data_IF_636162793232
#
_entry.id   IF_636162793232
#
_cell.length_a   1.000
_cell.length_b   1.000
_cell.length_c   1.000
_cell.angle_alpha   90.00
_cell.angle_beta   90.00
_cell.angle_gamma   90.00
#
_symmetry.space_group_name_H-M   'P 1'
#
loop_
_entity.id
_entity.type
_entity.pdbx_description
1 polymer ?
#
# COMPACT_ATOMS: atom_id res chain seq x y z
N UNK A 1 -14.90 5.57 -19.75
CA UNK A 1 -14.36 7.02 -18.51
C UNK A 1 -15.06 6.48 -17.25
N UNK A 2 -14.14 6.49 -15.70
CA UNK A 2 -14.35 6.07 -14.44
C UNK A 2 -15.36 7.19 -13.90
N UNK A 3 -16.35 6.62 -13.41
CA UNK A 3 -17.44 7.08 -12.47
C UNK A 3 -16.50 7.46 -11.33
N UNK A 4 -16.60 8.83 -10.85
CA UNK A 4 -15.73 8.93 -9.63
C UNK A 4 -16.94 9.22 -8.63
N UNK A 5 -16.34 8.49 -6.93
CA UNK A 5 -17.37 8.27 -6.07
C UNK A 5 -16.95 9.37 -5.49
N UNK A 6 -18.11 9.56 -4.68
CA UNK A 6 -18.76 11.02 -4.30
C UNK A 6 -17.32 11.83 -3.53
N UNK A 7 -16.77 10.76 -2.69
CA UNK A 7 -15.59 11.15 -1.81
C UNK A 7 -14.35 11.66 -2.67
N UNK A 8 -13.85 10.89 -4.01
CA UNK A 8 -13.07 11.16 -4.62
C UNK A 8 -13.42 12.49 -5.64
N UNK A 9 -14.61 12.90 -5.51
CA UNK A 9 -15.06 14.89 -5.78
C UNK A 9 -14.74 14.90 -5.23
N UNK A 10 -15.13 15.00 -3.77
CA UNK A 10 -14.55 16.37 -2.33
C UNK A 10 -13.12 15.96 -1.98
N UNK A 11 -12.17 15.05 -2.66
CA UNK A 11 -10.96 14.88 -2.57
C UNK A 11 -10.22 16.12 -3.49
N UNK A 12 -11.11 15.92 -4.80
CA UNK A 12 -10.58 16.89 -6.05
C UNK A 12 -11.21 18.62 -5.76
N UNK A 13 -12.36 18.46 -4.91
CA UNK A 13 -12.69 19.91 -5.28
C UNK A 13 -11.67 20.50 -3.77
N UNK A 14 -11.47 19.96 -2.57
CA UNK A 14 -10.93 20.38 -2.08
C UNK A 14 -9.10 20.75 -2.31
N UNK A 15 -8.49 19.75 -3.24
CA UNK A 15 -7.20 20.07 -3.84
C UNK A 15 -7.45 21.08 -4.48
N UNK A 16 -8.04 21.31 -5.29
CA UNK A 16 -8.63 22.49 -6.53
C UNK A 16 -9.01 24.00 -5.30
N UNK A 17 -9.36 23.81 -4.30
CA UNK A 17 -9.40 24.90 -3.11
C UNK A 17 -7.79 25.50 -2.36
N UNK A 18 -6.97 24.42 -2.30
CA UNK A 18 -5.82 24.62 -1.43
C UNK A 18 -4.85 24.25 -2.39
N UNK A 19 -3.85 24.66 -2.61
CA UNK A 19 -2.13 24.21 -3.15
C UNK A 19 -1.47 23.42 -2.17
N UNK A 20 -1.98 23.39 -0.82
CA UNK A 20 -1.23 22.16 -0.42
C UNK A 20 -1.89 21.60 1.00
N UNK A 21 -1.83 20.35 1.16
CA UNK A 21 -2.78 19.65 2.65
C UNK A 21 -2.58 18.29 2.27
N UNK A 22 -2.78 17.64 3.26
CA UNK A 22 -3.14 16.20 3.53
C UNK A 22 -4.70 15.84 3.16
N UNK A 23 -4.84 14.74 2.55
CA UNK A 23 -5.69 13.59 1.94
C UNK A 23 -5.59 12.24 2.72
N UNK A 24 -6.64 12.44 3.59
CA UNK A 24 -6.82 11.05 4.64
C UNK A 24 -7.81 10.33 3.82
N UNK A 25 -7.42 9.10 3.46
CA UNK A 25 -8.73 8.35 2.57
C UNK A 25 -8.13 6.94 3.00
N UNK A 26 -9.32 5.90 3.55
CA UNK A 26 -8.46 4.38 3.58
C UNK A 26 -8.77 3.66 2.71
N UNK A 27 -7.71 2.94 3.11
CA UNK A 27 -6.97 2.05 2.07
C UNK A 27 -8.00 1.38 1.42
N UNK A 28 -8.08 1.04 0.13
CA UNK A 28 -9.15 0.45 -1.14
C UNK A 28 -10.23 2.04 -1.28
N UNK A 29 -9.76 2.90 -0.46
CA UNK A 29 -10.76 4.45 -1.02
C UNK A 29 -10.24 5.12 -2.18
N UNK A 30 -9.42 4.73 -3.02
CA UNK A 30 -9.25 5.40 -4.89
C UNK A 30 -8.32 6.51 -4.27
N UNK A 31 -7.43 6.28 -3.47
CA UNK A 31 -5.96 7.74 -3.07
C UNK A 31 -5.48 7.74 -5.13
N UNK A 32 -5.52 6.78 -5.50
CA UNK A 32 -4.29 6.60 -6.80
C UNK A 32 -5.79 7.47 -7.87
N UNK A 33 -6.86 7.38 -7.75
CA UNK A 33 -7.77 8.08 -8.90
C UNK A 33 -7.95 9.49 -8.58
N UNK A 34 -7.82 9.70 -7.22
CA UNK A 34 -8.11 10.93 -6.82
C UNK A 34 -6.62 11.81 -7.66
N UNK A 35 -5.31 11.13 -7.45
CA UNK A 35 -4.08 11.57 -8.27
C UNK A 35 -4.40 11.51 -9.62
N UNK A 36 -4.92 10.61 -10.14
CA UNK A 36 -4.64 10.78 -11.97
C UNK A 36 -5.79 11.44 -12.50
N UNK A 37 -7.17 11.29 -11.60
CA UNK A 37 -7.89 13.12 -12.05
C UNK A 37 -7.41 14.29 -11.78
N UNK A 38 -6.94 14.62 -10.72
CA UNK A 38 -6.09 15.94 -10.99
C UNK A 38 -4.90 16.15 -11.55
N UNK A 39 -3.87 15.24 -12.06
CA UNK A 39 -3.30 15.29 -13.28
C UNK A 39 -4.25 15.15 -14.43
N UNK A 40 -4.85 14.80 -14.63
CA UNK A 40 -5.68 14.74 -15.77
C UNK A 40 -6.71 16.05 -16.03
N UNK A 41 -7.01 16.82 -15.08
CA UNK A 41 -7.51 18.37 -15.16
C UNK A 41 -6.50 19.23 -15.21
N UNK A 42 -5.19 19.46 -15.02
CA UNK A 42 -4.06 19.98 -15.11
C UNK A 42 -3.49 20.06 -16.78
N UNK A 43 -3.64 18.60 -16.82
CA UNK A 43 -2.79 18.50 -18.72
C UNK A 43 -3.88 18.77 -19.45
N UNK A 44 -4.92 19.01 -18.85
CA UNK A 44 -6.10 20.08 -19.90
C UNK A 44 -5.51 21.37 -20.17
N UNK A 45 -4.69 22.28 -19.66
CA UNK A 45 -4.29 23.32 -19.59
C UNK A 45 -3.20 23.22 -20.83
N UNK A 46 -3.60 24.49 -21.79
CA UNK A 46 -2.55 24.98 -23.12
C UNK A 46 -0.74 24.56 -22.37
N UNK A 47 -0.58 25.29 -21.30
CA UNK A 47 0.92 25.55 -20.53
C UNK A 47 1.36 23.59 -20.36
N UNK A 48 2.70 23.13 -20.47
CA UNK A 48 3.10 22.21 -20.05
C UNK A 48 3.26 22.41 -18.42
N UNK A 49 3.27 21.25 -17.73
CA UNK A 49 3.51 20.71 -16.31
C UNK A 49 4.55 19.60 -15.52
N UNK A 50 4.79 20.37 -15.32
CA UNK A 50 5.97 19.39 -14.78
C UNK A 50 5.48 18.46 -13.33
N UNK A 51 4.76 17.19 -13.30
CA UNK A 51 3.95 15.99 -11.98
C UNK A 51 5.09 15.36 -11.81
N UNK A 52 5.13 15.42 -10.19
CA UNK A 52 5.88 14.37 -9.70
C UNK A 52 5.33 13.57 -8.61
N UNK A 53 5.31 11.86 -8.81
CA UNK A 53 4.34 11.15 -7.89
C UNK A 53 5.59 10.20 -6.56
N UNK A 54 5.93 10.76 -5.42
CA UNK A 54 6.27 9.91 -4.92
C UNK A 54 5.89 8.50 -4.21
N UNK A 55 6.64 7.37 -4.22
CA UNK A 55 6.25 6.29 -3.69
C UNK A 55 7.36 5.72 -2.80
N UNK A 56 6.59 4.80 -1.57
CA UNK A 56 7.59 4.60 -0.39
C UNK A 56 8.74 3.94 -1.00
N UNK A 57 8.23 2.74 -2.48
CA UNK A 57 8.87 2.00 -2.81
C UNK A 57 8.97 1.67 -4.66
N UNK A 58 10.38 1.45 -5.34
CA UNK A 58 10.00 0.94 -6.36
C UNK A 58 9.48 0.17 -7.18
N UNK A 59 8.75 -1.03 -6.49
CA UNK A 59 7.34 -1.38 -7.09
C UNK A 59 6.24 -0.85 -6.89
N UNK A 60 6.45 -0.08 -5.93
CA UNK A 60 5.33 0.84 -6.11
C UNK A 60 4.81 2.10 -6.84
N UNK A 61 6.34 2.75 -7.26
CA UNK A 61 6.14 3.98 -7.83
C UNK A 61 6.36 3.12 -9.78
N UNK A 62 6.38 1.84 -9.81
CA UNK A 62 6.34 1.24 -11.10
C UNK A 62 4.71 1.22 -11.49
N UNK A 63 4.09 0.04 -10.23
CA UNK A 63 2.32 0.01 -10.64
C UNK A 63 1.90 1.74 -10.58
N UNK A 64 2.08 2.89 -9.94
CA UNK A 64 1.43 3.98 -10.34
C UNK A 64 1.81 4.69 -11.07
N UNK A 65 2.73 4.38 -12.12
CA UNK A 65 2.85 4.60 -13.20
C UNK A 65 2.03 3.94 -14.67
N UNK A 66 2.11 2.64 -14.26
CA UNK A 66 1.00 1.72 -14.89
C UNK A 66 -0.11 2.02 -14.71
N UNK A 67 -0.81 2.38 -13.57
CA UNK A 67 -2.04 2.55 -13.38
C UNK A 67 -2.85 4.10 -13.75
N UNK A 68 -1.58 5.09 -13.76
CA UNK A 68 -1.70 6.41 -13.96
C UNK A 68 -2.10 6.11 -15.76
N UNK A 69 -0.73 5.81 -16.34
CA UNK A 69 -1.06 5.09 -18.17
C UNK A 69 -2.52 4.22 -18.28
N UNK A 70 -2.39 3.43 -17.65
CA UNK A 70 -3.75 2.71 -18.06
C UNK A 70 -5.38 3.98 -17.73
N UNK A 71 -5.22 4.66 -16.91
CA UNK A 71 -6.52 5.59 -17.13
C UNK A 71 -6.27 6.91 -18.29
N UNK A 72 -5.51 6.32 -19.64
CA UNK A 72 -5.56 7.33 -20.31
C UNK A 72 -4.86 8.87 -19.97
N UNK A 73 -3.70 8.83 -19.12
CA UNK A 73 -2.88 9.91 -19.27
C UNK A 73 -2.33 10.35 -20.96
N UNK A 74 -2.08 9.47 -21.28
CA UNK A 74 -1.85 9.75 -22.84
C UNK A 74 -2.72 9.89 -23.87
N UNK A 75 -3.96 10.77 -23.54
CA UNK A 75 -5.58 10.82 -24.32
C UNK A 75 -5.32 12.23 -24.88
N UNK A 76 -5.82 12.26 -25.66
CA UNK A 76 -6.33 13.75 -26.12
C UNK A 76 -5.81 15.28 -25.32
N UNK A 77 -4.54 15.11 -25.40
CA UNK A 77 -4.30 16.75 -24.36
C UNK A 77 -3.49 17.34 -25.85
N UNK A 78 -3.61 18.77 -25.50
CA UNK A 78 -3.25 19.76 -26.18
C UNK A 78 -1.82 19.57 -26.25
N UNK A 79 -1.34 19.12 -25.39
CA UNK A 79 0.35 19.03 -25.04
C UNK A 79 0.44 17.26 -24.94
N UNK A 80 1.57 16.69 -25.75
CA UNK A 80 2.25 15.37 -25.35
C UNK A 80 2.50 15.16 -23.84
N UNK A 81 2.51 13.76 -23.15
CA UNK A 81 2.90 13.36 -22.55
C UNK A 81 4.40 12.82 -22.30
N UNK A 82 5.51 13.24 -21.46
CA UNK A 82 6.54 12.69 -21.26
C UNK A 82 6.96 11.84 -19.82
N UNK A 83 7.09 10.37 -19.76
CA UNK A 83 7.32 9.87 -18.42
C UNK A 83 8.68 9.23 -18.43
N UNK A 84 8.97 9.61 -17.03
CA UNK A 84 10.51 9.33 -16.70
C UNK A 84 10.19 8.82 -15.44
N UNK A 85 11.31 8.00 -14.88
CA UNK A 85 11.19 7.13 -13.48
C UNK A 85 12.92 7.94 -12.80
N UNK A 86 12.73 8.23 -11.42
CA UNK A 86 14.02 8.47 -11.17
C UNK A 86 14.30 7.79 -9.52
N UNK A 87 14.48 6.23 -10.14
CA UNK A 87 15.27 5.71 -9.16
C UNK A 87 16.02 3.85 -9.73
N UNK A 88 16.67 3.42 -9.04
CA UNK A 88 17.65 2.61 -9.54
C UNK A 88 16.72 0.90 -9.91
N UNK A 89 15.65 0.66 -9.83
CA UNK A 89 14.85 -0.27 -10.63
C UNK A 89 14.87 -0.50 -11.58
N UNK A 90 14.41 -1.91 -12.39
CA UNK A 90 14.08 -1.21 -14.01
C UNK A 90 12.52 -0.97 -14.14
N UNK A 91 12.70 -0.58 -15.54
CA UNK A 91 11.62 -0.08 -15.77
C UNK A 91 11.82 -0.11 -17.20
N UNK A 92 9.98 0.20 -17.57
CA UNK A 92 10.15 0.31 -19.24
C UNK A 92 10.55 1.66 -20.13
N UNK A 93 10.22 2.68 -18.97
CA UNK A 93 10.42 3.69 -19.34
C UNK A 93 12.36 4.45 -19.26
N UNK A 94 12.11 5.60 -19.46
CA UNK A 94 13.44 6.26 -19.10
C UNK A 94 13.37 6.55 -17.81
N UNK A 95 14.62 5.98 -16.91
CA UNK A 95 14.89 6.07 -15.92
C UNK A 95 16.53 6.64 -15.65
N UNK A 96 16.82 7.09 -14.73
CA UNK A 96 17.86 7.35 -14.15
C UNK A 96 17.82 8.33 -12.48
N UNK A 97 19.39 8.42 -12.07
CA UNK A 97 19.14 8.65 -10.56
C UNK A 97 20.60 10.18 -10.52
N UNK A 98 21.10 10.10 -11.67
CA UNK A 98 21.70 11.30 -12.01
C UNK A 98 21.11 12.86 -12.47
N UNK A 99 21.38 13.24 -11.24
CA UNK A 99 20.41 14.83 -11.42
C UNK A 99 20.65 15.51 -12.78
N UNK A 100 21.97 15.56 -12.96
CA UNK A 100 22.38 16.41 -14.27
C UNK A 100 21.61 15.77 -16.17
N UNK A 101 21.09 14.24 -15.81
CA UNK A 101 20.65 13.49 -16.72
C UNK A 101 18.75 14.06 -16.49
N UNK A 102 18.48 14.02 -14.87
CA UNK A 102 16.89 14.18 -14.86
C UNK A 102 16.75 15.97 -15.51
N UNK A 103 17.46 16.76 -15.33
CA UNK A 103 17.46 18.22 -16.01
C UNK A 103 17.86 17.99 -17.59
N UNK A 104 18.37 17.52 -18.19
CA UNK A 104 18.34 17.35 -19.77
C UNK A 104 17.27 16.23 -20.01
N UNK A 105 16.78 15.34 -19.65
CA UNK A 105 15.53 14.61 -19.72
C UNK A 105 14.63 15.77 -19.73
N UNK A 106 14.22 16.39 -18.41
CA UNK A 106 13.22 17.50 -18.35
C UNK A 106 13.46 18.95 -19.41
N UNK A 107 14.66 19.26 -19.55
CA UNK A 107 14.68 20.40 -20.90
C UNK A 107 14.69 20.07 -22.33
N UNK A 108 14.37 18.84 -22.80
CA UNK A 108 14.27 18.04 -24.37
C UNK A 108 12.88 17.75 -23.94
N UNK A 109 12.42 17.90 -23.26
CA UNK A 109 10.80 17.43 -23.04
C UNK A 109 9.91 18.97 -22.49
N UNK A 110 10.69 19.80 -22.87
CA UNK A 110 9.90 21.09 -21.77
C UNK A 110 8.46 21.79 -22.43
N UNK A 111 7.97 21.08 -23.83
CA UNK A 111 6.84 21.49 -24.71
C UNK A 111 6.12 20.22 -24.43
N UNK A 112 6.30 19.25 -23.49
CA UNK A 112 5.39 18.33 -23.23
C UNK A 112 5.20 17.88 -21.55
N UNK A 113 3.64 17.88 -21.30
CA UNK A 113 3.28 17.46 -20.12
C UNK A 113 4.45 16.15 -19.22
N UNK A 114 4.88 16.47 -18.18
CA UNK A 114 6.29 15.79 -17.47
C UNK A 114 5.56 15.26 -16.16
N UNK A 115 5.78 14.12 -16.83
CA UNK A 115 5.18 12.93 -15.18
C UNK A 115 6.89 12.17 -14.64
N UNK A 116 6.42 12.32 -13.62
CA UNK A 116 8.16 12.09 -12.92
C UNK A 116 7.76 10.99 -12.26
N UNK A 117 7.96 9.25 -12.37
CA UNK A 117 7.54 8.80 -10.61
C UNK A 117 9.37 8.09 -10.63
N UNK A 118 9.13 9.16 -8.61
CA UNK A 118 10.50 8.30 -7.77
C UNK A 118 10.02 7.97 -6.81
N UNK A 119 10.68 7.31 -5.87
CA UNK A 119 10.40 7.09 -4.77
C UNK A 119 11.20 8.28 -3.62
N UNK A 120 10.52 8.35 -2.51
CA UNK A 120 11.10 8.81 -1.08
C UNK A 120 12.93 8.75 -0.97
N UNK A 121 13.34 8.02 -1.56
CA UNK A 121 15.01 7.42 -1.42
C UNK A 121 15.30 8.31 -2.49
N UNK A 122 14.96 8.72 -3.81
CA UNK A 122 15.63 9.41 -4.90
C UNK A 122 15.02 10.97 -5.06
N UNK A 123 14.15 10.89 -4.11
CA UNK A 123 13.43 12.72 -3.94
C UNK A 123 14.45 13.39 -4.29
N UNK A 124 15.54 13.50 -3.34
CA UNK A 124 16.62 14.38 -3.36
C UNK A 124 17.11 14.35 -4.20
N UNK A 125 17.47 13.82 -5.37
CA UNK A 125 18.00 13.45 -7.11
C UNK A 125 17.17 14.32 -8.13
N UNK A 126 15.77 14.76 -7.62
CA UNK A 126 14.84 15.54 -8.65
C UNK A 126 14.97 17.02 -7.92
N UNK A 127 15.35 17.09 -5.97
CA UNK A 127 15.81 18.89 -5.88
C UNK A 127 17.27 19.07 -6.61
N UNK A 128 18.34 17.85 -6.53
CA UNK A 128 19.47 18.58 -6.92
C UNK A 128 19.55 18.43 -8.65
N UNK A 129 18.61 18.09 -9.17
CA UNK A 129 18.95 18.73 -10.63
C UNK A 129 18.03 19.89 -10.93
N UNK A 130 17.49 20.72 -9.96
CA UNK A 130 17.52 21.97 -10.15
C UNK A 130 15.75 22.16 -11.35
N UNK A 131 14.97 21.14 -11.43
CA UNK A 131 14.00 21.26 -12.26
C UNK A 131 12.87 21.51 -11.20
N UNK A 132 12.11 22.61 -12.02
CA UNK A 132 11.11 23.22 -11.68
C UNK A 132 9.58 22.16 -11.45
N UNK A 133 8.77 21.91 -10.18
CA UNK A 133 7.78 20.90 -9.83
C UNK A 133 6.18 21.80 -9.94
N UNK A 134 5.53 21.56 -11.15
CA UNK A 134 4.28 22.23 -10.63
C UNK A 134 3.47 21.49 -9.73
N UNK A 135 3.51 20.32 -9.59
CA UNK A 135 2.92 19.91 -8.69
C UNK A 135 3.50 18.29 -7.85
N UNK A 136 3.41 18.28 -6.76
CA UNK A 136 4.19 16.77 -6.30
C UNK A 136 2.76 16.25 -5.22
N UNK A 137 3.07 15.22 -5.58
CA UNK A 137 2.22 13.95 -4.78
C UNK A 137 2.84 12.80 -4.04
N UNK A 138 2.48 13.05 -2.54
CA UNK A 138 3.25 11.67 -1.84
C UNK A 138 2.32 10.71 -1.35
N UNK A 139 2.28 9.66 -2.13
CA UNK A 139 2.02 8.15 -1.63
C UNK A 139 2.38 8.07 -0.80
N UNK A 140 1.40 7.53 0.30
CA UNK A 140 1.43 6.37 1.57
C UNK A 140 2.62 7.85 2.38
N UNK A 141 1.95 8.60 2.77
CA UNK A 141 2.84 9.99 3.09
C UNK A 141 3.27 10.07 4.72
N UNK A 142 2.92 8.63 5.73
CA UNK A 142 3.42 8.46 6.46
C UNK A 142 5.12 8.38 6.70
N UNK A 143 5.25 7.95 5.00
CA UNK A 143 6.68 7.36 5.33
C UNK A 143 7.80 8.82 5.07
N UNK A 144 7.20 9.79 4.48
CA UNK A 144 7.39 11.17 4.81
C UNK A 144 7.97 11.87 5.88
N UNK A 145 7.41 11.49 6.99
CA UNK A 145 7.99 11.79 8.17
C UNK A 145 9.49 11.15 8.82
N UNK A 146 10.09 10.38 8.08
CA UNK A 146 11.48 9.85 8.39
C UNK A 146 12.53 10.57 7.67
N UNK A 147 13.69 10.28 8.69
CA UNK A 147 14.84 11.55 9.11
C UNK A 147 15.63 12.11 7.97
N UNK A 148 15.44 10.77 6.80
CA UNK A 148 16.35 10.44 5.83
C UNK A 148 15.73 11.59 4.69
N UNK A 149 14.40 11.54 4.73
CA UNK A 149 13.26 11.69 3.84
C UNK A 149 12.84 13.11 3.85
N UNK A 150 12.85 13.78 5.05
CA UNK A 150 12.40 15.07 5.70
C UNK A 150 12.58 16.31 5.10
N UNK A 151 13.76 16.47 4.61
CA UNK A 151 14.71 17.62 3.71
C UNK A 151 14.23 17.81 2.34
N UNK A 152 13.85 16.85 1.56
CA UNK A 152 13.34 16.82 0.53
C UNK A 152 12.28 17.13 0.48
N UNK A 153 11.75 16.54 1.30
CA UNK A 153 9.89 16.22 1.37
C UNK A 153 9.31 18.03 1.46
N UNK A 154 10.49 18.41 2.41
CA UNK A 154 10.10 20.22 3.02
C UNK A 154 10.29 21.11 2.26
N UNK A 155 11.63 20.92 0.72
CA UNK A 155 11.76 21.43 0.23
C UNK A 155 10.66 21.75 -0.49
N UNK A 156 10.18 20.01 -1.31
CA UNK A 156 8.87 20.41 -2.13
C UNK A 156 7.23 20.63 -1.87
N UNK A 157 7.64 21.09 -0.44
CA UNK A 157 6.14 21.97 0.24
C UNK A 157 6.41 22.95 0.56
N UNK A 158 7.52 23.39 -0.15
CA UNK A 158 8.18 25.23 0.16
C UNK A 158 7.72 25.59 -1.27
N UNK A 159 8.62 24.79 -2.54
CA UNK A 159 8.84 25.28 -4.05
C UNK A 159 8.11 24.89 -4.71
N UNK A 160 7.74 23.41 -4.68
CA UNK A 160 6.47 23.12 -5.31
C UNK A 160 5.48 24.22 -5.67
N UNK A 161 4.57 24.18 -6.87
CA UNK A 161 3.14 25.15 -7.07
C UNK A 161 1.89 24.34 -6.39
N UNK A 162 2.19 23.29 -6.03
CA UNK A 162 0.53 22.33 -5.30
C UNK A 162 1.78 21.15 -4.58
N UNK A 163 0.97 20.70 -3.31
CA UNK A 163 1.86 20.13 -2.33
C UNK A 163 0.53 18.83 -1.89
N UNK A 164 0.46 17.90 -1.91
CA UNK A 164 -0.18 16.77 -1.41
C UNK A 164 -0.29 15.94 -0.91
N UNK A 165 -0.10 15.36 -0.02
CA UNK A 165 0.12 14.36 1.22
C UNK A 165 -1.18 13.45 1.51
N UNK A 166 -1.25 11.99 0.48
CA UNK A 166 -1.88 11.31 0.65
C UNK A 166 -1.33 10.08 1.58
N UNK A 167 -2.29 9.42 2.45
CA UNK A 167 -2.33 8.46 3.73
C UNK A 167 -3.70 7.87 3.55
N UNK A 168 -3.46 6.99 4.15
CA UNK A 168 -4.95 6.28 5.64
C UNK A 168 -4.26 6.19 6.70
N UNK A 169 -3.30 6.29 6.82
CA UNK A 169 -2.53 6.42 8.82
C UNK A 169 -1.66 7.57 8.91
N UNK A 170 -2.24 8.67 9.14
CA UNK A 170 -1.32 9.75 9.02
C UNK A 170 -0.04 9.38 10.30
N UNK A 171 0.81 9.95 10.36
CA UNK A 171 2.01 9.71 11.05
C UNK A 171 2.69 11.02 11.85
N UNK A 172 1.70 11.09 13.49
CA UNK A 172 2.23 12.44 14.20
C UNK A 172 3.11 12.51 14.95
N UNK A 173 3.79 13.31 15.44
CA UNK A 173 4.90 13.52 16.40
C UNK A 173 4.47 14.15 17.61
N UNK A 174 5.04 13.62 18.91
CA UNK A 174 4.70 14.76 20.25
C UNK A 174 6.07 15.23 20.72
N UNK A 175 7.21 14.93 19.88
CA UNK A 175 8.45 15.70 20.43
C UNK A 175 9.04 16.23 19.56
N UNK A 176 10.31 16.21 19.27
CA UNK A 176 11.21 17.81 18.71
C UNK A 176 11.47 16.71 17.29
N UNK A 177 10.90 15.82 16.87
CA UNK A 177 10.52 15.11 15.15
C UNK A 177 10.02 15.66 14.42
N UNK A 178 9.93 15.85 13.50
CA UNK A 178 8.97 16.27 12.64
C UNK A 178 7.80 15.30 12.54
N UNK A 179 6.35 15.23 12.38
CA UNK A 179 5.20 14.63 11.91
C UNK A 179 4.66 15.34 11.22
N UNK A 180 3.47 14.51 10.91
CA UNK A 180 2.46 14.88 9.81
C UNK A 180 1.50 15.65 10.48
N UNK A 181 1.49 15.93 11.71
CA UNK A 181 0.78 17.12 12.20
C UNK A 181 2.00 18.47 12.40
N UNK A 182 2.99 18.50 11.90
CA UNK A 182 3.65 19.75 11.45
C UNK A 182 2.70 20.74 10.33
N UNK A 183 2.01 21.36 10.10
CA UNK A 183 1.43 22.17 9.08
C UNK A 183 1.97 22.84 8.52
N UNK A 184 3.07 23.14 8.87
CA UNK A 184 4.34 24.41 8.35
C UNK A 184 4.58 23.59 7.18
N UNK A 185 5.24 22.28 7.31
CA UNK A 185 5.22 21.29 6.18
C UNK A 185 4.41 20.50 5.16
N UNK A 186 3.32 19.82 6.12
CA UNK A 186 2.49 18.88 5.68
C UNK A 186 1.16 19.63 5.08
N UNK A 187 1.05 20.97 5.47
CA UNK A 187 -0.57 21.62 5.22
C UNK A 187 -1.57 21.14 6.19
N UNK A 188 -2.49 21.76 6.31
CA UNK A 188 -4.08 21.18 6.90
C UNK A 188 -4.27 20.03 6.16
N UNK A 189 -5.17 19.46 7.00
CA UNK A 189 -6.13 17.84 6.50
C UNK A 189 -7.35 18.85 5.78
N UNK A 190 -6.84 18.62 4.54
CA UNK A 190 -7.90 19.19 2.84
C UNK A 190 -9.29 18.20 2.50
N UNK A 191 -8.91 17.02 3.24
CA UNK A 191 -9.55 16.10 3.19
C UNK A 191 -9.68 14.76 4.12
N UNK A 192 -11.14 14.62 4.45
CA UNK A 192 -11.04 13.20 5.57
C UNK A 192 -12.31 12.27 5.22
N UNK A 193 -11.87 11.28 5.07
CA UNK A 193 -12.48 10.50 4.29
C UNK A 193 -12.75 9.27 5.38
N UNK A 194 -14.30 8.89 5.87
CA UNK A 194 -14.43 8.33 7.47
C UNK A 194 -14.61 6.73 6.69
N UNK A 195 -13.76 5.41 6.98
CA UNK A 195 -14.00 4.71 6.94
C UNK A 195 -15.86 3.90 6.55
N UNK A 196 -16.80 4.07 7.40
CA UNK A 196 -17.79 4.06 7.70
C UNK A 196 -18.55 4.16 6.42
N UNK A 197 -18.31 5.79 6.29
CA UNK A 197 -19.10 6.12 4.81
C UNK A 197 -18.84 5.31 3.66
N UNK A 198 -17.79 5.22 3.62
CA UNK A 198 -17.04 3.81 2.63
C UNK A 198 -18.09 2.50 2.66
N UNK A 199 -17.62 1.97 3.65
CA UNK A 199 -18.52 0.94 4.05
C UNK A 199 -19.66 0.59 3.73
N UNK A 200 -20.66 1.74 4.60
CA UNK A 200 -21.94 1.81 3.98
C UNK A 200 -22.40 2.28 2.89
N UNK A 201 -21.64 2.88 2.01
CA UNK A 201 -22.08 2.95 0.71
C UNK A 201 -21.50 1.92 -0.70
N UNK A 202 -20.63 0.65 -0.05
CA UNK A 202 -20.34 -0.01 -0.52
C UNK A 202 -19.07 -0.43 -1.30
N UNK A 203 -18.22 0.63 -1.13
CA UNK A 203 -17.12 0.84 -1.60
C UNK A 203 -15.73 0.10 -1.21
N UNK A 204 -15.73 -0.21 -0.20
CA UNK A 204 -14.81 -1.14 1.03
C UNK A 204 -15.99 -1.97 1.78
N UNK A 205 -14.84 -3.35 2.39
CA UNK A 205 -15.83 -4.20 3.13
C UNK A 205 -15.91 -4.05 4.36
N UNK A 206 -16.80 -4.35 5.53
CA UNK A 206 -16.60 -4.41 6.83
C UNK A 206 -15.18 -5.74 7.38
N UNK A 207 -14.24 -5.06 8.29
CA UNK A 207 -13.85 -5.79 8.86
C UNK A 207 -14.29 -6.78 9.64
N UNK A 208 -13.87 -8.29 9.58
CA UNK A 208 -14.40 -9.15 10.56
C UNK A 208 -12.90 -9.55 11.40
N UNK A 209 -13.32 -9.64 12.53
CA UNK A 209 -12.33 -9.94 13.37
C UNK A 209 -11.99 -11.61 14.25
N UNK A 210 -11.47 -12.25 13.77
CA UNK A 210 -11.37 -13.70 14.46
C UNK A 210 -9.98 -13.91 15.52
N UNK A 211 -10.48 -13.94 16.63
CA UNK A 211 -9.14 -14.17 17.53
C UNK A 211 -9.56 -15.66 17.66
N UNK A 212 -8.64 -16.86 17.59
CA UNK A 212 -8.41 -18.00 17.82
C UNK A 212 -7.17 -17.70 18.80
N UNK A 213 -7.94 -18.51 20.00
CA UNK A 213 -7.03 -18.89 21.39
C UNK A 213 -6.31 -20.16 20.91
N UNK A 214 -5.02 -20.15 20.84
CA UNK A 214 -4.29 -21.37 21.20
C UNK A 214 -3.40 -21.55 22.50
N UNK A 215 -3.81 -23.02 23.08
CA UNK A 215 -3.02 -23.62 24.01
C UNK A 215 -1.55 -23.82 24.10
N UNK A 216 -0.46 -23.75 24.30
CA UNK A 216 0.74 -23.27 23.95
C UNK A 216 1.17 -24.82 24.83
N UNK A 217 1.56 -25.44 24.03
CA UNK A 217 2.47 -26.90 24.32
C UNK A 217 3.61 -26.18 24.56
N UNK A 218 4.66 -26.44 25.95
CA UNK A 218 5.44 -25.83 26.86
C UNK A 218 6.82 -25.99 25.88
N UNK A 219 6.48 -26.75 24.67
CA UNK A 219 8.12 -27.72 23.67
C UNK A 219 8.19 -26.55 22.42
N UNK A 220 9.50 -25.47 22.58
CA UNK A 220 9.58 -24.68 21.52
C UNK A 220 9.68 -25.28 20.05
N UNK A 221 10.09 -26.69 20.48
CA UNK A 221 10.13 -27.74 19.15
C UNK A 221 8.82 -27.81 18.17
N UNK A 222 7.58 -28.02 18.77
CA UNK A 222 6.95 -28.15 18.17
C UNK A 222 5.74 -26.44 18.15
N UNK A 223 6.42 -25.46 18.00
CA UNK A 223 5.66 -24.13 17.07
C UNK A 223 5.31 -23.93 15.89
N UNK A 224 6.28 -24.50 15.12
CA UNK A 224 5.91 -24.56 13.69
C UNK A 224 4.69 -25.76 13.71
N UNK A 225 4.56 -26.62 14.23
CA UNK A 225 3.07 -27.12 14.04
C UNK A 225 1.89 -26.63 14.44
N UNK A 226 2.20 -25.79 16.04
CA UNK A 226 1.12 -24.79 15.98
C UNK A 226 0.62 -23.89 15.58
N UNK A 227 1.54 -23.52 14.58
CA UNK A 227 1.08 -22.36 13.56
C UNK A 227 0.72 -23.54 12.39
N UNK A 228 1.17 -24.10 11.76
CA UNK A 228 0.18 -24.99 10.75
C UNK A 228 -0.94 -25.02 11.33
N UNK A 229 -1.49 -25.92 12.24
CA UNK A 229 -2.44 -26.22 13.09
C UNK A 229 -3.57 -25.16 12.98
N UNK A 230 -2.98 -24.04 13.64
CA UNK A 230 -3.86 -22.57 13.43
C UNK A 230 -4.43 -22.15 11.82
N UNK A 231 -3.53 -22.21 11.39
CA UNK A 231 -3.77 -21.69 9.89
C UNK A 231 -5.12 -22.77 9.56
N UNK A 232 -4.61 -24.21 9.39
CA UNK A 232 -5.51 -25.10 8.79
C UNK A 232 -6.89 -25.09 9.59
N UNK A 233 -7.09 -25.04 10.97
CA UNK A 233 -8.04 -24.57 11.29
C UNK A 233 -8.83 -23.59 11.33
N UNK A 234 -8.14 -22.46 11.15
CA UNK A 234 -8.75 -21.04 10.74
C UNK A 234 -9.03 -21.71 9.39
N UNK A 235 -8.99 -21.80 8.28
CA UNK A 235 -9.23 -22.60 6.95
C UNK A 235 -10.25 -23.28 7.02
N UNK A 236 -10.27 -24.02 7.78
CA UNK A 236 -11.79 -25.50 7.92
C UNK A 236 -12.74 -24.17 8.38
N UNK A 237 -12.39 -23.58 9.86
CA UNK A 237 -13.40 -23.08 10.39
C UNK A 237 -14.03 -21.64 9.49
N UNK A 238 -13.56 -20.90 8.45
CA UNK A 238 -13.83 -19.80 7.80
C UNK A 238 -14.10 -19.91 6.75
N UNK A 239 -13.94 -20.60 5.51
CA UNK A 239 -14.52 -21.26 4.30
C UNK A 239 -13.86 -20.21 3.57
N UNK A 240 -12.61 -19.76 3.95
CA UNK A 240 -11.90 -18.46 2.95
C UNK A 240 -11.11 -18.99 1.88
N UNK A 241 -11.13 -18.65 0.48
CA UNK A 241 -10.34 -19.28 -0.31
C UNK A 241 -8.72 -18.62 -0.69
N UNK A 242 -8.96 -17.09 -0.34
CA UNK A 242 -7.69 -16.36 -0.51
C UNK A 242 -7.11 -15.65 0.64
N UNK A 243 -6.04 -16.52 0.83
CA UNK A 243 -5.42 -16.04 2.43
C UNK A 243 -4.06 -15.09 1.98
N UNK A 244 -4.01 -14.15 2.82
CA UNK A 244 -2.81 -13.63 2.87
C UNK A 244 -2.49 -13.79 4.91
N UNK A 245 -0.89 -14.48 4.97
CA UNK A 245 -0.26 -14.65 6.16
C UNK A 245 0.92 -13.93 5.79
N UNK A 246 0.89 -13.38 7.52
CA UNK A 246 1.92 -12.16 7.50
C UNK A 246 2.64 -12.61 8.56
N UNK A 247 4.03 -13.80 8.01
CA UNK A 247 4.77 -14.29 9.00
C UNK A 247 5.66 -13.65 9.87
N UNK A 248 6.44 -13.91 11.35
CA UNK A 248 7.23 -13.21 11.79
C UNK A 248 8.65 -13.12 11.00
N UNK A 249 8.83 -13.93 11.00
CA UNK A 249 10.24 -13.79 10.12
C UNK A 249 10.19 -14.91 8.70
N UNK A 250 11.21 -14.75 8.14
CA UNK A 250 11.23 -15.62 6.88
C UNK A 250 12.12 -17.11 7.55
N UNK A 251 12.56 -17.48 8.87
CA UNK A 251 12.20 -18.06 9.23
C UNK A 251 10.95 -19.57 9.39
N UNK A 252 10.01 -18.89 10.07
CA UNK A 252 9.06 -18.80 10.52
C UNK A 252 8.31 -19.75 9.19
N UNK A 253 7.91 -18.91 7.70
CA UNK A 253 7.61 -19.44 6.60
C UNK A 253 8.52 -20.62 6.17
N UNK A 254 9.46 -20.68 6.15
CA UNK A 254 10.42 -21.88 5.98
C UNK A 254 10.18 -23.41 6.82
N UNK A 255 10.07 -22.85 8.13
CA UNK A 255 9.57 -23.99 8.57
C UNK A 255 8.34 -24.95 8.88
N UNK A 256 7.65 -23.49 8.44
CA UNK A 256 5.84 -24.08 8.52
C UNK A 256 6.07 -24.52 6.79
N UNK A 257 6.51 -24.46 5.90
CA UNK A 257 6.74 -24.84 4.64
C UNK A 257 7.24 -26.39 4.62
N UNK A 258 8.37 -26.61 5.34
CA UNK A 258 9.71 -27.74 5.67
C UNK A 258 9.70 -28.45 6.23
N UNK A 259 9.00 -28.53 7.58
CA UNK A 259 8.94 -29.49 8.57
C UNK A 259 7.48 -29.68 9.05
N UNK A 260 6.19 -29.23 8.60
CA UNK A 260 5.36 -29.98 8.85
C UNK A 260 4.50 -30.10 7.85
N UNK A 261 3.36 -30.58 7.44
CA UNK A 261 2.51 -31.15 6.94
C UNK A 261 1.74 -30.28 5.88
N UNK A 262 1.70 -29.06 6.59
CA UNK A 262 1.33 -27.61 5.56
C UNK A 262 1.18 -27.61 4.18
N UNK A 263 1.90 -27.64 3.50
CA UNK A 263 1.81 -28.00 2.25
C UNK A 263 1.27 -29.02 1.88
N UNK A 264 1.07 -30.09 2.52
CA UNK A 264 0.34 -31.35 1.97
C UNK A 264 -1.41 -31.23 2.41
N UNK A 265 -1.37 -30.63 3.29
CA UNK A 265 -2.74 -30.35 4.28
C UNK A 265 -3.50 -29.61 3.17
N UNK A 266 -2.62 -28.16 2.08
CA UNK A 266 -3.27 -27.50 1.45
C UNK A 266 -3.41 -27.82 0.48
N UNK A 267 -2.43 -28.65 0.17
CA UNK A 267 -2.68 -29.55 -1.33
C UNK A 267 -4.46 -30.60 -1.05
N UNK A 268 -4.23 -31.08 -0.78
CA UNK A 268 -5.28 -31.96 0.14
C UNK A 268 -6.63 -31.15 0.27
N UNK A 269 -6.86 -30.22 0.63
CA UNK A 269 -7.82 -28.89 0.55
C UNK A 269 -7.99 -27.90 -0.72
N UNK A 270 -7.29 -28.58 -2.06
CA UNK A 270 -7.15 -27.45 -3.35
C UNK A 270 -6.79 -26.79 -3.22
N UNK A 271 -5.74 -26.25 -2.31
CA UNK A 271 -5.38 -24.47 -2.51
C UNK A 271 -4.16 -24.60 -3.41
N UNK A 272 -3.45 -23.57 -3.23
CA UNK A 272 -2.21 -23.83 -4.51
C UNK A 272 -1.55 -22.83 -3.07
N UNK A 273 -0.05 -22.56 -3.16
CA UNK A 273 0.50 -21.43 -2.61
C UNK A 273 1.61 -20.97 -2.37
N UNK A 274 2.04 -19.46 -2.37
CA UNK A 274 2.98 -18.85 -2.50
C UNK A 274 3.97 -18.29 -1.47
N UNK A 275 4.74 -17.88 -1.71
CA UNK A 275 5.82 -17.37 -0.29
C UNK A 275 6.63 -16.54 -1.04
N UNK A 276 7.01 -14.91 -0.44
CA UNK A 276 8.01 -13.86 -0.74
C UNK A 276 8.87 -13.84 0.30
N UNK A 277 10.41 -13.81 0.16
CA UNK A 277 10.87 -12.86 1.35
C UNK A 277 12.10 -12.58 1.27
N UNK A 278 12.72 -11.66 1.39
CA UNK A 278 13.79 -10.84 1.24
C UNK A 278 15.32 -12.32 1.37
N UNK A 279 14.69 -12.61 1.62
CA UNK A 279 16.07 -13.92 1.68
C UNK A 279 15.98 -15.30 0.81
N UNK A 280 14.92 -15.53 0.80
CA UNK A 280 14.24 -16.67 -0.04
C UNK A 280 14.05 -16.06 -1.58
N UNK A 281 13.52 -14.99 -1.96
CA UNK A 281 12.93 -14.38 -3.02
C UNK A 281 11.49 -14.95 -2.86
N UNK A 282 11.40 -15.40 -4.18
CA UNK A 282 9.64 -15.75 -4.55
C UNK A 282 9.65 -16.98 -4.74
N UNK A 283 8.32 -17.65 -4.41
CA UNK A 283 8.09 -19.18 -4.67
C UNK A 283 6.82 -19.14 -5.04
N UNK A 284 6.44 -20.30 -6.18
CA UNK A 284 4.74 -20.76 -6.30
C UNK A 284 4.94 -22.12 -6.05
N UNK A 285 3.80 -22.89 -5.63
CA UNK A 285 3.93 -24.06 -5.65
C UNK A 285 5.12 -25.05 -6.20
N UNK A 286 6.22 -25.00 -5.04
CA UNK A 286 7.49 -25.09 -4.77
C UNK A 286 8.47 -24.54 -5.63
N UNK A 287 8.00 -24.14 -6.81
CA UNK A 287 8.92 -23.61 -8.19
C UNK A 287 9.38 -22.15 -7.57
N UNK A 288 10.76 -22.08 -8.14
CA UNK A 288 11.27 -20.50 -7.66
C UNK A 288 10.98 -19.71 -9.08
N UNK A 289 10.46 -18.48 -8.50
CA UNK A 289 10.12 -17.81 -9.62
C UNK A 289 11.16 -16.08 -9.19
N UNK A 290 10.94 -15.17 -10.79
CA UNK A 290 11.41 -13.84 -10.34
C UNK A 290 9.81 -12.83 -10.08
N UNK A 291 10.41 -12.35 -9.04
CA UNK A 291 9.28 -10.62 -8.29
C UNK A 291 8.59 -10.65 -9.45
N UNK A 292 8.79 -10.69 -10.71
CA UNK A 292 7.51 -9.91 -11.73
C UNK A 292 6.72 -11.28 -11.83
N UNK A 293 6.81 -12.37 -12.34
CA UNK A 293 5.75 -13.44 -12.31
C UNK A 293 5.37 -13.84 -11.23
N UNK A 294 5.51 -13.51 -9.81
CA UNK A 294 5.01 -13.67 -8.89
C UNK A 294 3.95 -12.88 -8.53
N UNK A 295 4.01 -11.54 -9.07
CA UNK A 295 3.18 -10.47 -8.69
C UNK A 295 2.45 -10.51 -10.09
N UNK A 296 2.27 -11.14 -11.35
CA UNK A 296 1.51 -11.21 -12.18
C UNK A 296 0.91 -12.86 -12.01
N UNK A 297 1.14 -13.59 -11.65
CA UNK A 297 0.32 -14.59 -11.06
C UNK A 297 -0.83 -14.28 -10.08
N UNK A 298 0.01 -13.92 -8.65
CA UNK A 298 -0.87 -13.49 -7.32
C UNK A 298 -1.96 -12.98 -8.20
N UNK A 299 -1.62 -11.74 -8.93
CA UNK A 299 -2.73 -10.30 -9.81
C UNK A 299 -4.02 -11.83 -10.31
N UNK A 300 -3.37 -12.45 -11.44
CA UNK A 300 -4.40 -13.62 -12.18
C UNK A 300 -4.90 -14.68 -11.10
N UNK A 301 -4.50 -15.08 -10.15
CA UNK A 301 -5.37 -16.12 -8.79
C UNK A 301 -6.32 -15.37 -7.87
N UNK A 302 -5.94 -13.99 -7.82
CA UNK A 302 -6.78 -12.58 -7.26
C UNK A 302 -7.97 -12.68 -8.10
N UNK A 303 -8.31 -12.73 -8.94
CA UNK A 303 -9.13 -12.02 -9.92
C UNK A 303 -10.01 -13.58 -10.57
N UNK A 304 -9.41 -14.54 -10.47
CA UNK A 304 -9.88 -15.98 -10.52
C UNK A 304 -10.85 -16.52 -9.45
N UNK A 305 -11.96 -16.53 -9.88
CA UNK A 305 -13.05 -16.77 -8.27
C UNK A 305 -13.30 -18.34 -8.06
N UNK A 306 -12.33 -19.08 -8.79
CA UNK A 306 -12.23 -20.79 -8.64
C UNK A 306 -10.87 -20.97 -8.03
N UNK A 307 -10.07 -20.40 -7.46
CA UNK A 307 -8.90 -20.53 -6.86
C UNK A 307 -8.34 -20.47 -5.89
N UNK A 308 -8.25 -21.09 -5.37
CA UNK A 308 -8.03 -21.20 -3.81
C UNK A 308 -6.48 -20.75 -3.79
N UNK A 309 -5.96 -20.07 -2.54
CA UNK A 309 -4.42 -19.82 -2.88
C UNK A 309 -4.11 -19.26 -1.04
N UNK A 310 -3.15 -19.55 -0.68
CA UNK A 310 -2.29 -18.97 0.14
C UNK A 310 -1.04 -18.08 0.04
N UNK A 311 -1.20 -16.98 0.51
CA UNK A 311 -0.02 -15.88 0.09
C UNK A 311 0.73 -15.73 1.49
N UNK A 312 1.89 -16.09 1.78
CA UNK A 312 3.12 -16.15 3.20
C UNK A 312 3.77 -15.09 2.60
N UNK A 313 3.83 -14.32 3.70
CA UNK A 313 4.95 -13.16 3.44
C UNK A 313 5.57 -12.73 4.70
N UNK A 314 7.16 -12.10 4.74
CA UNK A 314 7.81 -11.07 5.71
C UNK A 314 7.98 -9.88 5.36
N UNK A 315 7.25 -8.62 4.91
CA UNK A 315 7.82 -7.16 5.14
C UNK A 315 7.47 -7.37 3.95
N UNK A 316 7.40 -8.05 2.62
CA UNK A 316 7.69 -7.51 1.54
C UNK A 316 6.10 -7.46 0.52
N UNK A 317 5.21 -7.85 1.60
CA UNK A 317 3.77 -7.27 1.03
C UNK A 317 3.05 -6.18 1.97
N UNK A 318 3.95 -5.70 2.73
CA UNK A 318 3.31 -4.61 3.79
C UNK A 318 2.98 -3.89 3.07
N UNK A 319 3.70 -3.66 2.49
CA UNK A 319 3.69 -1.88 1.57
C UNK A 319 3.27 -1.76 0.73
N UNK A 320 1.97 -1.17 0.17
CA UNK A 320 1.65 -0.70 -1.00
C UNK A 320 1.11 -1.69 -2.13
N UNK A 321 1.73 -2.53 -1.99
CA UNK A 321 1.17 -3.45 -3.75
C UNK A 321 -0.15 -3.59 -3.65
N UNK A 322 -0.50 -3.65 -4.67
CA UNK A 322 -2.61 -3.91 -4.37
C UNK A 322 -2.44 -5.38 -5.41
N UNK A 323 -2.92 -6.20 -4.02
CA UNK A 323 -3.58 -7.59 -4.29
C UNK A 323 -5.09 -7.52 -4.44
N UNK A 324 -5.87 -7.82 -5.62
CA UNK A 324 -6.84 -8.01 -5.53
C UNK A 324 -7.51 -8.98 -5.32
N UNK A 325 -8.61 -9.68 -4.64
CA UNK A 325 -9.32 -10.86 -4.32
C UNK A 325 -9.07 -11.19 -2.77
N UNK A 326 -8.05 -10.76 -2.69
CA UNK A 326 -7.83 -11.56 -0.60
C UNK A 326 -8.90 -11.66 -0.06
N UNK A 327 -8.87 -12.53 0.83
CA UNK A 327 -10.59 -12.57 1.19
C UNK A 327 -10.40 -12.36 2.70
N UNK A 328 -8.68 -13.39 3.09
CA UNK A 328 -8.34 -12.90 4.83
C UNK A 328 -7.01 -12.24 4.84
N UNK A 329 -6.96 -12.45 6.11
CA UNK A 329 -5.43 -11.62 6.46
C UNK A 329 -5.04 -12.39 8.36
N UNK A 330 -4.05 -12.96 7.95
CA UNK A 330 -3.71 -13.77 9.22
C UNK A 330 -2.25 -12.91 9.43
N UNK A 331 -2.41 -12.63 11.33
CA UNK A 331 -1.79 -12.20 11.53
C UNK A 331 -0.70 -12.85 12.33
N UNK A 332 0.40 -13.76 12.01
CA UNK A 332 1.53 -14.77 12.82
C UNK A 332 2.22 -14.00 13.40
N UNK A 333 2.28 -12.60 13.56
CA UNK A 333 3.59 -11.67 14.10
C UNK A 333 2.61 -10.12 14.68
N UNK A 334 3.51 -9.86 15.74
CA UNK A 334 3.53 -8.43 16.01
C UNK A 334 3.19 -7.78 14.76
N UNK A 335 2.49 -6.63 14.30
CA UNK A 335 2.70 -5.71 13.99
C UNK A 335 2.57 -4.53 14.64
N UNK A 336 2.68 -2.82 13.66
CA UNK A 336 2.46 -1.82 13.92
C UNK A 336 1.18 -1.45 13.74
N UNK A 337 0.73 -0.43 14.22
CA UNK A 337 -1.27 0.34 13.53
C UNK A 337 -0.76 0.24 12.09
N UNK A 338 0.18 0.92 11.70
CA UNK A 338 -0.08 1.37 9.91
C UNK A 338 0.29 -0.05 9.43
N UNK A 339 0.71 -1.17 9.61
CA UNK A 339 1.11 -2.14 9.04
C UNK A 339 -0.08 -3.41 9.48
N UNK A 340 -0.76 -3.03 10.29
CA UNK A 340 -1.85 -3.88 10.53
C UNK A 340 -3.45 -2.96 9.59
N UNK A 341 -3.34 -1.57 9.39
CA UNK A 341 -4.24 -0.95 9.38
C UNK A 341 -3.61 -1.03 7.14
N UNK A 342 -2.91 -1.64 6.84
CA UNK A 342 -2.79 -1.27 5.21
C UNK A 342 -3.29 -3.02 4.98
N UNK A 343 -2.95 -3.88 5.92
CA UNK A 343 -3.27 -5.50 5.96
C UNK A 343 -4.72 -5.57 5.73
N UNK A 344 -5.48 -5.02 6.70
CA UNK A 344 -7.07 -4.73 6.66
C UNK A 344 -7.41 -4.18 5.30
N UNK A 345 -6.95 -3.27 5.50
CA UNK A 345 -7.31 -2.64 4.00
C UNK A 345 -7.00 -3.49 2.58
N UNK A 346 -5.88 -4.65 2.49
CA UNK A 346 -5.82 -5.27 1.47
C UNK A 346 -7.29 -6.66 1.06
N UNK A 347 -7.86 -7.30 2.36
CA UNK A 347 -8.72 -7.65 2.86
C UNK A 347 -9.99 -6.94 2.05
N UNK A 348 -10.73 -5.95 2.71
CA UNK A 348 -11.70 -5.15 2.60
C UNK A 348 -12.39 -4.73 1.25
N UNK A 349 -10.82 -4.63 0.52
CA UNK A 349 -11.12 -4.42 -1.34
C UNK A 349 -12.71 -5.51 -1.48
N UNK A 350 -13.27 -4.81 -2.30
CA UNK A 350 -14.78 -5.54 -2.58
C UNK A 350 -14.21 -6.20 -3.88
N UNK A 351 -14.05 -7.43 -4.11
CA UNK A 351 -13.35 -8.41 -5.20
C UNK A 351 -15.04 -8.78 -6.43
N UNK A 352 -15.06 -10.41 -5.44
CA UNK A 352 -16.29 -11.09 -5.76
C UNK A 352 -17.68 -10.35 -4.95
N UNK A 353 -18.87 -10.45 -5.71
CA UNK A 353 -20.30 -10.28 -5.04
C UNK A 353 -20.40 -10.70 -4.02
N UNK A 354 -20.19 -12.31 -3.72
CA UNK A 354 -19.97 -13.04 -3.21
C UNK A 354 -19.55 -12.40 -1.32
N UNK A 355 -18.31 -11.94 -1.89
CA UNK A 355 -17.58 -11.45 -0.68
C UNK A 355 -18.51 -10.26 -0.13
N UNK A 356 -18.91 -10.25 1.56
CA UNK A 356 -19.86 -9.70 2.18
C UNK A 356 -18.76 -8.86 3.42
N UNK A 357 -17.74 -9.53 3.84
CA UNK A 357 -16.55 -8.94 4.90
C UNK A 357 -14.96 -9.30 4.38
N UNK A 358 -14.29 -8.44 4.85
CA UNK A 358 -12.36 -8.84 5.17
C UNK A 358 -12.65 -9.45 6.26
N UNK A 359 -11.79 -10.70 5.94
CA UNK A 359 -11.38 -12.01 7.59
C UNK A 359 -10.22 -11.52 7.89
N UNK A 360 -10.14 -10.84 9.33
CA UNK A 360 -9.02 -10.61 10.10
C UNK A 360 -8.82 -11.74 11.47
N UNK A 361 -8.08 -12.87 11.09
CA UNK A 361 -7.26 -13.38 12.09
C UNK A 361 -6.45 -13.27 12.45
N UNK A 362 -6.54 -13.67 14.25
CA UNK A 362 -5.25 -13.11 14.99
C UNK A 362 -5.23 -14.44 15.95
N UNK A 363 -4.25 -15.41 15.66
CA UNK A 363 -4.18 -16.38 16.81
C UNK A 363 -3.30 -15.52 18.01
N UNK A 364 -3.62 -15.95 18.75
CA UNK A 364 -3.35 -15.53 20.48
C UNK A 364 -2.76 -17.30 21.20
N UNK A 365 -1.67 -17.00 21.41
CA UNK A 365 -0.64 -18.15 22.46
C UNK A 365 -0.86 -17.79 23.77
N UNK A 366 -1.32 -17.80 24.79
CA UNK A 366 -1.17 -17.19 25.74
C UNK A 366 -0.76 -15.98 26.11
N UNK A 367 0.20 -15.02 26.01
CA UNK A 367 0.66 -13.49 26.27
C UNK A 367 0.97 -13.59 24.37
N UNK A 368 1.03 -14.48 24.19
CA UNK A 368 1.73 -14.07 22.69
C UNK A 368 0.35 -13.69 21.92
N UNK A 369 0.57 -12.50 20.91
CA UNK A 369 -0.71 -12.13 20.33
C UNK A 369 -1.68 -11.51 20.85
N UNK A 370 -1.66 -11.25 22.13
CA UNK A 370 -2.61 -10.61 23.07
C UNK A 370 -1.96 -9.10 22.31
N UNK A 371 -1.26 -8.48 22.20
CA UNK A 371 -0.83 -7.03 21.78
C UNK A 371 -1.07 -7.04 20.43
N UNK A 372 -0.89 -7.89 19.51
CA UNK A 372 -1.43 -7.58 17.75
C UNK A 372 -2.81 -7.77 18.45
N UNK A 373 -3.90 -8.34 18.87
CA UNK A 373 -5.59 -8.92 19.20
C UNK A 373 -6.01 -7.66 19.27
N UNK A 374 -4.88 -6.76 20.42
CA UNK A 374 -5.73 -5.64 21.03
C UNK A 374 -5.44 -4.65 19.74
N UNK A 375 -4.53 -4.69 19.47
CA UNK A 375 -3.87 -3.85 18.11
C UNK A 375 -4.82 -3.39 16.93
N UNK A 376 -5.28 -4.75 16.55
CA UNK A 376 -5.93 -4.94 15.40
C UNK A 376 -7.39 -4.31 15.74
N UNK A 377 -7.89 -4.64 17.11
CA UNK A 377 -9.39 -4.73 17.52
C UNK A 377 -9.25 -2.87 17.33
N UNK A 378 -8.43 -2.21 18.39
CA UNK A 378 -8.17 -0.90 18.45
C UNK A 378 -7.82 -0.39 17.19
N UNK A 379 -7.43 -0.53 16.01
CA UNK A 379 -7.59 -0.26 14.24
C UNK A 379 -9.12 -0.16 13.87
N UNK A 380 -9.66 -1.61 14.24
CA UNK A 380 -10.72 -2.02 13.91
C UNK A 380 -12.13 -0.79 13.89
N UNK A 381 -12.14 -0.57 15.88
CA UNK A 381 -12.80 0.35 16.58
C UNK A 381 -12.47 2.30 16.28
N UNK A 382 -11.30 2.19 15.76
CA UNK A 382 -11.22 3.27 15.75
C UNK A 382 -11.84 4.41 13.98
N UNK A 383 -11.10 3.33 13.23
CA UNK A 383 -11.18 3.20 11.78
C UNK A 383 -12.81 3.21 11.26
N UNK A 384 -12.90 2.12 11.95
CA UNK A 384 -14.49 1.91 10.95
C UNK A 384 -15.69 1.62 11.93
N UNK A 385 -15.24 1.76 12.92
CA UNK A 385 -16.66 2.19 14.04
C UNK A 385 -16.43 3.35 14.14
N UNK A 386 -15.48 3.99 14.19
CA UNK A 386 -15.77 5.67 14.63
C UNK A 386 -15.45 6.95 13.81
N UNK A 387 -14.62 6.07 12.59
CA UNK A 387 -14.14 6.67 10.82
C UNK A 387 -12.99 7.77 11.47
N UNK A 388 -12.32 7.41 12.54
CA UNK A 388 -10.84 8.60 12.90
C UNK A 388 -10.08 7.47 11.69
N UNK A 389 -8.58 8.68 11.79
CA UNK A 389 -7.55 7.98 10.92
C UNK A 389 -7.05 6.76 11.94
N UNK A 390 -6.33 6.03 11.48
CA UNK A 390 -5.38 5.08 12.89
C UNK A 390 -3.73 6.08 12.35
N UNK A 391 -3.88 6.69 13.67
CA UNK A 391 -2.79 8.02 13.57
C UNK A 391 -1.69 7.02 14.39
N UNK A 392 -0.82 6.91 13.98
CA UNK A 392 0.67 6.48 14.45
C UNK A 392 1.91 7.17 15.12
N UNK A 393 2.93 7.24 16.17
CA UNK A 393 3.27 8.03 16.73
C UNK A 393 5.06 8.33 16.08
N UNK A 394 5.51 9.29 15.71
CA UNK A 394 7.16 9.03 15.49
C UNK A 394 7.71 8.73 16.87
N UNK A 395 8.70 7.53 17.39
CA UNK A 395 9.61 7.27 18.84
C UNK A 395 10.64 7.68 18.53
N UNK A 396 10.90 8.72 19.42
CA UNK A 396 12.27 9.23 19.52
C UNK A 396 13.28 8.13 19.91
#
# INVERSE_FOLDING_TARGET
MIELRPHQLSALDAMSASDRGQIIVPTGGGKTICMIEDVKRQFKSPVANTIVVVAPRILLANQLCSEFLEQNLDGNYNVGVAVAHVHSGETHYYSTTKASRISVWSTKNVANNQIIFTTYHSLHRIQESGIHVDTIYFDEAHNAVQKNFIEAVEYYSMYASRCYFFTATPKHSIGSRVGMNDTDIFGGVICNVPAPKLVKQGYILPPKVVIKKIDLVDDSRFKHEQDCDCVLDTIDDQDVDKILICARSTKQIVNLVSQTSFINDLSCRGYSWMMITSKTGAVIDGKKVNREEFFNTLNTWGKDSSKRFVVMHHSILSEGINVKGLEAAMFLRNMDYIGISQTIGRVIRKGDESKTFGLICVPVYDKVGISTSRKVQTVVDTVFNQGEPAISVVRN
#
